data_IF_973230557559
#
_entry.id   IF_973230557559
#
_cell.length_a   1.000
_cell.length_b   1.000
_cell.length_c   1.000
_cell.angle_alpha   90.00
_cell.angle_beta   90.00
_cell.angle_gamma   90.00
#
_symmetry.space_group_name_H-M   'P 1'
#
loop_
_entity.id
_entity.type
_entity.pdbx_description
1 polymer ?
#
# COMPACT_ATOMS: atom_id res chain seq x y z
N UNK A 1 -9.68 -26.38 -9.34
CA UNK A 1 -9.89 -25.91 -11.15
C UNK A 1 -9.61 -24.75 -11.36
N UNK A 2 -8.29 -24.51 -12.08
CA UNK A 2 -7.88 -23.26 -12.24
C UNK A 2 -8.69 -22.89 -14.40
N UNK A 3 -9.80 -22.06 -13.90
CA UNK A 3 -9.96 -21.71 -15.37
C UNK A 3 -9.11 -20.91 -15.94
N UNK A 4 -9.23 -21.35 -17.51
CA UNK A 4 -7.91 -20.65 -18.21
C UNK A 4 -8.51 -18.90 -18.16
N UNK A 5 -7.78 -18.22 -17.67
CA UNK A 5 -8.23 -17.11 -17.53
C UNK A 5 -7.67 -16.05 -18.36
N UNK A 6 -8.32 -15.35 -19.11
CA UNK A 6 -7.18 -14.56 -20.13
C UNK A 6 -6.88 -13.28 -19.94
N UNK A 7 -5.83 -12.61 -20.23
CA UNK A 7 -5.00 -11.44 -19.80
C UNK A 7 -6.06 -10.39 -20.12
N UNK A 8 -6.32 -9.52 -19.46
CA UNK A 8 -7.11 -8.19 -19.26
C UNK A 8 -6.53 -6.95 -19.65
N UNK A 9 -5.62 -6.94 -20.07
CA UNK A 9 -4.28 -5.84 -20.04
C UNK A 9 -4.81 -5.25 -21.33
N UNK A 10 -4.79 -3.81 -21.08
CA UNK A 10 -5.19 -2.76 -22.60
C UNK A 10 -6.35 -3.11 -22.96
N UNK A 11 -7.24 -3.71 -22.31
CA UNK A 11 -9.12 -4.06 -22.03
C UNK A 11 -9.63 -3.07 -21.80
N UNK A 12 -10.46 -2.29 -22.19
CA UNK A 12 -11.54 -1.18 -22.07
C UNK A 12 -12.64 -1.22 -22.75
N UNK A 13 -14.34 -0.70 -22.84
CA UNK A 13 -15.26 -0.42 -23.76
C UNK A 13 -15.22 -0.56 -24.84
N UNK A 14 -14.47 -0.26 -25.89
CA UNK A 14 -14.11 -0.42 -27.32
C UNK A 14 -12.80 -1.09 -27.61
N UNK A 15 -11.86 -1.52 -26.79
CA UNK A 15 -10.39 -2.47 -26.98
C UNK A 15 -10.86 -3.66 -26.84
N UNK A 16 -10.22 -4.41 -27.43
CA UNK A 16 -9.88 -5.65 -27.00
C UNK A 16 -8.72 -5.99 -26.39
N UNK A 17 -8.83 -6.21 -24.88
CA UNK A 17 -7.08 -6.73 -24.22
C UNK A 17 -6.32 -7.77 -25.05
N UNK A 18 -5.24 -7.86 -24.32
CA UNK A 18 -4.22 -8.62 -24.54
C UNK A 18 -4.49 -10.03 -25.02
N UNK A 19 -5.97 -10.94 -24.50
CA UNK A 19 -6.17 -12.04 -24.50
C UNK A 19 -5.50 -13.48 -24.55
N UNK A 20 -4.04 -13.39 -24.30
CA UNK A 20 -3.09 -14.74 -24.06
C UNK A 20 -3.55 -15.02 -22.45
N UNK A 21 -2.81 -16.27 -22.91
CA UNK A 21 -3.37 -16.95 -21.14
C UNK A 21 -2.98 -16.32 -20.31
N UNK A 22 -3.65 -15.79 -18.87
CA UNK A 22 -3.14 -15.54 -18.05
C UNK A 22 -2.62 -16.29 -16.93
N UNK A 23 -1.32 -15.58 -16.17
CA UNK A 23 -0.92 -16.44 -15.66
C UNK A 23 -1.36 -16.43 -13.95
N UNK A 24 -1.59 -15.56 -13.62
CA UNK A 24 -2.11 -14.75 -12.29
C UNK A 24 -3.39 -13.82 -12.24
N UNK A 25 -3.80 -13.49 -10.82
CA UNK A 25 -4.28 -12.62 -10.81
C UNK A 25 -3.61 -11.07 -10.07
N UNK A 26 -4.03 -9.81 -10.76
CA UNK A 26 -3.01 -8.86 -9.58
C UNK A 26 -4.02 -8.34 -8.24
N UNK A 27 -2.99 -8.63 -7.58
CA UNK A 27 -3.32 -8.90 -6.01
C UNK A 27 -4.11 -7.45 -5.70
N UNK A 28 -4.20 -5.75 -6.51
CA UNK A 28 -4.29 -4.73 -6.59
C UNK A 28 -5.93 -4.32 -6.89
N UNK A 29 -6.12 -5.22 -7.77
CA UNK A 29 -7.43 -4.77 -8.91
C UNK A 29 -7.78 -6.30 -9.26
N UNK A 30 -7.24 -7.29 -8.97
CA UNK A 30 -8.62 -8.56 -8.92
C UNK A 30 -8.34 -8.72 -10.90
N UNK A 31 -7.70 -8.45 -11.73
CA UNK A 31 -8.13 -8.55 -13.02
C UNK A 31 -6.78 -9.31 -13.47
N UNK A 32 -6.90 -10.78 -14.27
CA UNK A 32 -6.08 -11.38 -14.61
C UNK A 32 -4.94 -10.83 -16.17
N UNK A 33 -3.51 -11.41 -15.78
CA UNK A 33 -2.41 -10.97 -16.82
C UNK A 33 -1.59 -11.89 -16.98
N UNK A 34 -0.84 -11.63 -18.25
CA UNK A 34 0.16 -13.15 -18.84
C UNK A 34 1.41 -12.22 -18.19
N UNK A 35 2.65 -12.63 -18.52
CA UNK A 35 4.16 -12.50 -18.01
C UNK A 35 4.60 -11.00 -18.85
N UNK A 36 3.80 -10.63 -19.57
CA UNK A 36 4.64 -9.39 -20.34
C UNK A 36 3.79 -8.37 -20.20
N UNK A 37 2.07 -8.64 -19.42
CA UNK A 37 1.76 -7.74 -18.57
C UNK A 37 1.64 -7.12 -17.26
N UNK A 38 2.54 -7.84 -16.83
CA UNK A 38 2.95 -7.55 -14.91
C UNK A 38 3.87 -8.21 -14.78
N UNK A 39 4.29 -8.58 -13.98
CA UNK A 39 5.42 -9.08 -12.87
C UNK A 39 4.75 -9.88 -11.50
N UNK A 40 5.55 -11.16 -11.80
CA UNK A 40 5.48 -12.14 -10.25
C UNK A 40 6.07 -11.84 -9.41
N UNK A 41 5.39 -10.93 -7.81
CA UNK A 41 6.60 -11.24 -6.85
C UNK A 41 6.89 -11.75 -5.75
N UNK A 42 7.86 -11.90 -5.18
CA UNK A 42 7.67 -12.43 -3.49
C UNK A 42 6.52 -12.40 -2.91
N UNK A 43 6.30 -13.34 -2.38
CA UNK A 43 5.06 -13.44 -1.33
C UNK A 43 3.63 -13.39 -1.95
N UNK A 44 3.85 -13.78 -3.44
CA UNK A 44 2.31 -13.89 -3.52
C UNK A 44 1.53 -12.44 -4.40
N UNK A 45 3.32 -11.18 -4.19
CA UNK A 45 2.87 -10.10 -4.74
C UNK A 45 2.81 -9.89 -6.45
N UNK A 46 1.83 -10.68 -6.95
CA UNK A 46 1.50 -10.17 -8.43
C UNK A 46 0.92 -9.02 -8.59
N UNK A 47 1.20 -8.12 -9.62
CA UNK A 47 0.54 -6.89 -10.46
C UNK A 47 0.98 -6.92 -11.75
N UNK A 48 -0.37 -6.51 -12.01
CA UNK A 48 -0.36 -6.49 -13.33
C UNK A 48 0.41 -4.96 -13.66
N UNK A 49 0.64 -4.49 -14.92
CA UNK A 49 1.48 -3.75 -15.99
C UNK A 49 0.81 -2.09 -15.94
N UNK A 50 -0.94 -2.25 -15.13
CA UNK A 50 -1.39 -1.07 -15.06
C UNK A 50 -0.99 0.13 -14.38
N UNK A 51 -0.92 1.58 -14.33
CA UNK A 51 -0.47 2.57 -13.85
C UNK A 51 -0.80 2.86 -12.50
N UNK A 52 -1.95 2.17 -11.92
CA UNK A 52 -2.47 2.61 -10.70
C UNK A 52 -1.91 1.86 -9.93
N UNK A 53 -1.54 0.01 -10.12
CA UNK A 53 -1.81 -1.19 -10.06
C UNK A 53 0.19 -0.92 -9.76
N UNK A 54 1.22 -0.56 -10.34
CA UNK A 54 2.55 -0.26 -10.72
C UNK A 54 2.75 0.84 -9.36
N UNK A 55 2.03 1.90 -9.61
CA UNK A 55 2.01 2.82 -8.45
C UNK A 55 2.22 2.23 -7.12
N UNK A 56 0.84 1.45 -6.71
CA UNK A 56 0.65 1.20 -5.50
C UNK A 56 1.76 0.21 -5.08
N UNK A 57 2.06 -0.36 -6.06
CA UNK A 57 3.71 -1.33 -6.13
C UNK A 57 4.52 -0.60 -5.20
N UNK A 58 5.47 0.66 -6.01
CA UNK A 58 6.23 1.67 -5.77
C UNK A 58 6.40 1.73 -4.86
N UNK A 59 4.43 2.91 -4.32
CA UNK A 59 4.45 3.09 -2.88
C UNK A 59 4.74 2.25 -1.71
N UNK A 60 4.45 1.01 -1.91
CA UNK A 60 4.33 -0.12 -1.18
C UNK A 60 6.09 -0.56 -0.64
N UNK A 61 6.89 -0.57 -1.60
CA UNK A 61 8.30 -0.82 -1.83
C UNK A 61 8.89 0.51 -1.21
N UNK A 62 8.66 1.43 -1.40
CA UNK A 62 9.11 2.65 -0.28
C UNK A 62 8.96 2.89 1.00
N UNK A 63 7.76 2.83 1.04
CA UNK A 63 7.42 2.53 2.45
C UNK A 63 7.65 1.32 3.40
N UNK A 64 8.20 0.43 2.60
CA UNK A 64 8.62 -1.07 3.79
C UNK A 64 10.18 -0.65 3.92
N UNK A 65 10.55 0.30 2.88
CA UNK A 65 12.36 0.72 3.15
C UNK A 65 12.39 1.94 4.04
N UNK A 66 11.14 2.79 3.78
CA UNK A 66 11.43 3.86 4.99
C UNK A 66 11.02 3.40 6.41
N UNK A 67 10.02 2.72 6.44
CA UNK A 67 9.62 2.39 8.10
C UNK A 67 10.88 1.53 8.19
N UNK A 68 11.66 0.46 7.86
CA UNK A 68 12.49 0.08 8.55
C UNK A 68 13.79 0.60 8.59
N UNK A 69 13.80 2.03 7.85
CA UNK A 69 14.84 3.01 8.45
C UNK A 69 14.50 3.86 9.75
N UNK A 70 13.35 4.36 9.69
CA UNK A 70 12.79 4.75 10.53
C UNK A 70 12.56 3.99 12.20
N UNK A 71 12.04 3.17 11.86
CA UNK A 71 11.81 2.27 13.18
C UNK A 71 12.82 2.00 14.18
N UNK A 72 14.23 2.28 13.52
CA UNK A 72 15.28 2.28 14.59
C UNK A 72 15.45 3.54 15.25
N UNK A 73 14.62 4.97 15.08
CA UNK A 73 14.23 6.13 16.26
C UNK A 73 13.64 5.27 17.00
N UNK A 74 12.68 5.10 16.58
CA UNK A 74 11.62 4.26 17.88
C UNK A 74 12.32 3.70 18.60
N UNK A 75 13.59 2.49 18.85
CA UNK A 75 14.35 1.65 19.48
C UNK A 75 15.31 2.57 20.74
N UNK A 76 15.37 4.18 19.90
CA UNK A 76 15.90 4.63 21.34
C UNK A 76 14.99 5.67 21.66
N UNK A 77 13.72 5.29 21.48
CA UNK A 77 12.52 6.27 22.03
C UNK A 77 12.56 7.93 21.04
N UNK A 78 13.01 7.91 19.83
CA UNK A 78 12.96 9.07 19.74
C UNK A 78 11.77 8.97 18.24
N UNK A 79 11.13 10.12 17.92
CA UNK A 79 10.36 10.47 16.64
C UNK A 79 10.47 9.66 15.38
N UNK A 80 9.80 8.97 14.82
CA UNK A 80 9.76 8.42 13.98
C UNK A 80 9.76 9.12 12.58
N UNK A 81 10.06 10.27 12.92
CA UNK A 81 9.76 11.17 11.54
C UNK A 81 11.83 11.87 11.19
N UNK A 82 12.81 11.45 10.34
CA UNK A 82 14.20 11.47 9.98
C UNK A 82 15.00 12.89 10.34
N UNK A 83 13.81 13.86 10.70
CA UNK A 83 14.33 15.04 10.70
C UNK A 83 14.21 15.68 12.05
N UNK A 84 13.71 14.43 13.10
CA UNK A 84 12.65 15.03 14.59
C UNK A 84 13.96 14.20 15.51
N UNK A 85 14.61 15.12 16.64
CA UNK A 85 15.18 14.42 17.76
C UNK A 85 14.35 14.53 19.07
N UNK A 86 13.05 14.91 18.75
CA UNK A 86 12.04 15.03 20.03
C UNK A 86 11.94 13.20 20.77
N UNK A 87 11.64 13.49 22.13
CA UNK A 87 10.78 11.93 22.66
C UNK A 87 9.44 11.60 22.00
N UNK A 88 9.74 10.64 21.14
CA UNK A 88 8.29 9.99 21.00
C UNK A 88 7.45 9.31 21.94
N UNK A 89 5.73 10.05 21.54
CA UNK A 89 4.66 9.45 22.94
C UNK A 89 3.91 8.99 22.05
N UNK A 90 3.56 9.32 20.61
CA UNK A 90 2.29 8.98 20.05
C UNK A 90 2.36 7.57 19.12
N UNK A 91 1.29 6.84 19.03
CA UNK A 91 1.07 5.92 17.96
C UNK A 91 0.30 6.20 16.86
N UNK A 92 1.07 6.11 15.78
CA UNK A 92 0.06 5.97 14.20
C UNK A 92 -0.67 4.74 13.84
N UNK A 93 -1.88 5.14 13.68
CA UNK A 93 -2.76 4.08 13.54
C UNK A 93 -2.87 3.14 12.35
N UNK A 94 -1.54 3.75 11.16
CA UNK A 94 -1.45 2.94 10.02
C UNK A 94 -0.15 2.33 10.11
N UNK A 95 1.07 2.86 10.43
CA UNK A 95 2.12 2.13 10.48
C UNK A 95 2.75 1.53 11.52
N UNK A 96 2.20 1.93 12.79
CA UNK A 96 2.31 1.45 14.50
C UNK A 96 3.52 2.04 14.74
N UNK A 97 4.20 2.95 14.36
CA UNK A 97 5.51 3.93 14.77
C UNK A 97 5.06 4.68 15.27
N UNK A 98 6.01 5.12 16.11
CA UNK A 98 5.59 6.52 17.66
C UNK A 98 6.30 7.54 17.13
N UNK A 99 5.66 8.85 16.82
CA UNK A 99 6.00 10.36 17.14
C UNK A 99 5.59 11.14 18.12
N UNK A 100 6.93 12.35 18.03
CA UNK A 100 5.83 13.26 18.91
C UNK A 100 4.66 14.01 18.37
N UNK A 101 4.08 14.76 19.15
CA UNK A 101 2.66 15.52 18.78
C UNK A 101 3.32 16.07 17.73
N UNK A 102 3.77 16.55 17.63
CA UNK A 102 3.77 17.56 16.00
C UNK A 102 3.60 16.57 14.65
N UNK A 103 4.15 15.35 14.86
CA UNK A 103 4.55 14.43 13.62
C UNK A 103 3.10 13.62 13.68
N UNK A 104 2.27 13.91 14.26
CA UNK A 104 0.97 13.12 13.82
C UNK A 104 -0.01 13.99 14.24
N UNK A 105 -1.44 13.99 13.39
CA UNK A 105 -2.70 14.48 13.31
C UNK A 105 -4.02 13.62 13.51
N UNK A 106 -4.74 13.87 14.50
CA UNK A 106 -6.02 13.30 14.82
C UNK A 106 -6.73 13.22 12.47
N UNK A 107 -6.92 12.20 11.98
CA UNK A 107 -7.49 11.90 10.88
C UNK A 107 -8.98 10.66 11.36
N UNK A 108 -9.68 10.68 10.16
CA UNK A 108 -10.72 9.87 9.95
C UNK A 108 -9.84 8.84 9.19
N UNK A 109 -10.15 7.44 9.90
CA UNK A 109 -9.12 6.20 9.48
C UNK A 109 -10.66 5.04 9.32
N UNK A 110 -10.68 4.30 8.15
CA UNK A 110 -10.89 3.07 8.05
C UNK A 110 -10.25 2.26 8.99
N UNK A 111 -10.97 1.91 9.91
CA UNK A 111 -10.62 0.47 10.34
C UNK A 111 -11.20 -0.74 10.01
N UNK A 112 -10.63 -1.32 9.28
CA UNK A 112 -10.77 -2.64 8.61
C UNK A 112 -10.86 -4.51 9.40
N UNK A 113 -10.63 -3.97 10.70
CA UNK A 113 -10.36 -4.71 11.56
C UNK A 113 -12.22 -5.43 12.29
N UNK A 114 -13.12 -4.47 11.78
CA UNK A 114 -14.43 -4.83 12.29
C UNK A 114 -14.96 -5.09 10.75
N UNK A 115 -16.23 -5.98 10.96
CA UNK A 115 -16.95 -6.43 9.96
C UNK A 115 -18.56 -5.58 10.43
N UNK A 116 -18.91 -4.80 9.43
CA UNK A 116 -18.72 -4.09 8.52
C UNK A 116 -17.14 -3.55 8.86
N UNK A 117 -16.50 -2.58 7.81
CA UNK A 117 -15.62 -1.88 8.42
C UNK A 117 -16.15 -0.62 8.88
N UNK A 118 -15.59 0.18 10.13
CA UNK A 118 -16.34 1.51 10.43
C UNK A 118 -14.99 2.73 10.08
N UNK A 119 -15.56 4.07 9.94
CA UNK A 119 -14.58 5.41 10.27
C UNK A 119 -14.44 5.56 11.65
N UNK A 120 -13.24 5.95 12.35
CA UNK A 120 -13.13 6.04 13.59
C UNK A 120 -11.94 7.02 13.46
N UNK A 121 -11.78 7.92 14.70
CA UNK A 121 -11.04 8.59 14.85
C UNK A 121 -9.33 8.08 14.93
N UNK A 122 -7.96 8.23 14.41
CA UNK A 122 -6.89 7.77 14.61
C UNK A 122 -5.86 8.63 14.25
N UNK A 123 -4.61 8.44 15.11
CA UNK A 123 -3.45 9.59 15.11
C UNK A 123 -2.53 8.95 13.52
N UNK A 124 -2.19 9.97 13.17
CA UNK A 124 -1.98 9.39 11.17
C UNK A 124 -0.86 10.32 11.25
N UNK A 125 0.53 9.63 11.00
CA UNK A 125 1.70 10.82 10.66
C UNK A 125 1.41 11.06 9.13
N UNK A 126 2.47 12.10 8.83
CA UNK A 126 2.20 12.80 7.31
C UNK A 126 2.46 11.86 6.40
N UNK A 127 3.70 11.20 6.42
CA UNK A 127 3.96 9.92 5.36
C UNK A 127 2.75 9.06 5.45
N UNK A 128 2.00 8.41 6.31
CA UNK A 128 0.86 7.49 5.91
C UNK A 128 -0.43 8.18 5.66
N UNK A 129 -0.41 10.09 5.85
CA UNK A 129 -1.42 10.50 5.46
C UNK A 129 -1.46 10.81 4.08
N UNK A 130 -0.15 10.83 3.52
CA UNK A 130 0.14 10.99 1.89
C UNK A 130 -0.04 9.96 1.41
N UNK A 131 0.34 8.66 1.85
CA UNK A 131 0.05 7.65 0.99
C UNK A 131 -1.91 7.08 0.62
N UNK A 132 -2.02 7.81 1.42
CA UNK A 132 -3.83 7.24 1.39
C UNK A 132 -4.09 8.16 -0.35
N UNK A 133 -3.80 8.96 -0.42
CA UNK A 133 -4.02 9.69 -2.12
C UNK A 133 -3.84 8.55 -3.25
N UNK A 134 -2.73 7.24 -2.98
CA UNK A 134 -2.30 6.34 -3.89
C UNK A 134 -3.60 5.58 -3.23
N UNK A 135 -4.24 4.80 -2.33
CA UNK A 135 -4.83 3.81 -1.94
C UNK A 135 -5.87 4.10 -1.88
N UNK A 136 -6.68 5.04 -1.91
CA UNK A 136 -8.03 5.82 -1.99
C UNK A 136 -8.90 5.19 -2.96
#
# INVERSE_FOLDING_TARGET
MTTRQRCTYGGGFLRRGCGRAAVTDCVYCARPFCLEHGERGADYMDVCARKNCQHKKVDLDEHTEWKARVELSNRVSVCADESCEERMRHECSRCRLFFCAEHVREMRVRDTSRHPPVEVRGLVCPHCAERRKIWG
#
